data_IF_893274810288
#
_entry.id   IF_893274810288
#
_cell.length_a   1.000
_cell.length_b   1.000
_cell.length_c   1.000
_cell.angle_alpha   90.00
_cell.angle_beta   90.00
_cell.angle_gamma   90.00
#
_symmetry.space_group_name_H-M   'P 1'
#
loop_
_entity.id
_entity.type
_entity.pdbx_description
1 polymer ?
#
# COMPACT_ATOMS: atom_id res chain seq x y z
N UNK A 1 -2.33 16.79 -1.08
CA UNK A 1 -0.72 16.60 -1.02
C UNK A 1 -0.54 14.92 -1.04
N UNK A 2 0.56 14.60 -1.96
CA UNK A 2 0.98 12.86 -2.20
C UNK A 2 1.43 12.38 -1.04
N UNK A 3 1.39 11.07 -0.99
CA UNK A 3 2.11 10.51 -0.04
C UNK A 3 3.80 10.30 -0.62
N UNK A 4 4.66 9.93 0.26
CA UNK A 4 6.01 9.50 -0.86
C UNK A 4 6.26 8.41 0.42
N UNK A 5 6.49 7.08 -0.31
CA UNK A 5 6.87 6.22 0.36
C UNK A 5 8.08 5.02 -0.34
N UNK A 6 8.31 4.03 0.11
CA UNK A 6 9.06 2.53 -0.44
C UNK A 6 8.44 1.46 -0.23
N UNK A 7 8.95 0.53 -1.20
CA UNK A 7 8.35 -0.58 -1.25
C UNK A 7 9.61 -1.35 -0.49
N UNK A 8 8.75 -2.40 0.69
CA UNK A 8 9.82 -2.78 1.97
C UNK A 8 9.09 -4.03 2.21
N UNK A 9 9.85 -4.73 3.26
CA UNK A 9 9.63 -6.04 3.37
C UNK A 9 10.39 -6.81 5.15
N UNK A 10 9.30 -7.31 5.53
CA UNK A 10 9.78 -8.14 6.50
C UNK A 10 10.80 -9.27 6.61
N UNK A 11 10.93 -9.42 5.17
CA UNK A 11 11.84 -11.03 4.97
C UNK A 11 11.12 -12.18 5.08
N UNK A 12 9.47 -11.72 5.06
CA UNK A 12 8.91 -13.25 5.20
C UNK A 12 8.25 -13.48 3.65
N UNK A 13 8.15 -14.63 3.51
CA UNK A 13 7.28 -15.29 2.30
C UNK A 13 5.80 -15.32 2.34
N UNK A 14 5.14 -15.89 1.45
CA UNK A 14 4.03 -16.23 2.00
C UNK A 14 4.26 -18.22 0.92
N UNK A 15 3.30 -18.97 1.35
CA UNK A 15 3.77 -20.53 1.02
C UNK A 15 4.17 -20.36 -0.20
N UNK A 16 3.60 -20.06 -1.07
CA UNK A 16 4.44 -20.11 -2.77
C UNK A 16 5.50 -19.39 -2.93
N UNK A 17 6.21 -19.04 -1.98
CA UNK A 17 7.64 -18.46 -2.27
C UNK A 17 7.68 -16.59 -2.57
N UNK A 18 6.80 -16.04 -2.94
CA UNK A 18 6.59 -15.02 -2.97
C UNK A 18 6.91 -14.12 -1.96
N UNK A 19 7.34 -13.48 -1.72
CA UNK A 19 8.05 -12.07 -0.71
C UNK A 19 7.45 -11.22 -0.28
N UNK A 20 6.35 -11.37 0.83
CA UNK A 20 5.85 -10.21 1.60
C UNK A 20 5.97 -9.01 1.61
N UNK A 21 5.56 -7.93 1.05
CA UNK A 21 5.76 -6.74 0.48
C UNK A 21 4.48 -5.55 1.14
N UNK A 22 5.38 -4.86 1.35
CA UNK A 22 4.40 -3.33 1.95
C UNK A 22 4.85 -2.08 1.26
N UNK A 23 4.23 -1.27 1.33
CA UNK A 23 4.63 0.43 1.25
C UNK A 23 4.40 1.00 2.37
N UNK A 24 5.83 0.94 2.78
CA UNK A 24 5.84 2.07 4.17
C UNK A 24 6.34 3.87 3.96
N UNK A 25 5.73 4.49 4.90
CA UNK A 25 5.25 5.49 4.70
C UNK A 25 5.68 6.77 5.89
N UNK A 26 6.74 7.50 5.89
CA UNK A 26 6.92 8.40 6.92
C UNK A 26 5.72 8.84 7.77
N UNK A 27 5.33 9.07 8.91
CA UNK A 27 4.08 9.57 9.38
C UNK A 27 4.27 11.26 8.97
N UNK A 28 5.16 11.89 9.25
CA UNK A 28 5.17 13.21 7.95
C UNK A 28 5.13 13.46 6.12
N UNK A 29 5.11 12.52 5.86
CA UNK A 29 4.99 11.79 4.27
C UNK A 29 3.64 11.15 3.95
N UNK A 30 2.45 11.06 5.36
CA UNK A 30 1.44 10.41 4.61
C UNK A 30 0.43 11.06 3.61
N UNK A 31 0.64 12.57 3.72
CA UNK A 31 0.00 13.35 2.49
C UNK A 31 -1.27 13.31 3.53
N UNK A 32 -2.46 12.49 2.18
CA UNK A 32 -3.89 12.79 2.67
C UNK A 32 -4.00 11.44 2.98
N UNK A 33 -3.65 10.22 3.00
CA UNK A 33 -4.08 8.80 3.30
C UNK A 33 -4.59 8.80 4.59
N UNK A 34 -5.94 8.24 5.14
CA UNK A 34 -6.69 8.14 5.66
C UNK A 34 -5.86 7.21 6.80
N UNK A 35 -5.31 7.38 7.76
CA UNK A 35 -4.78 6.90 8.41
C UNK A 35 -4.53 7.40 10.06
N UNK A 36 -4.79 6.07 10.97
CA UNK A 36 -5.24 6.48 11.98
C UNK A 36 -4.24 5.45 12.51
N UNK A 37 -3.61 6.47 14.34
CA UNK A 37 -3.07 5.27 14.81
C UNK A 37 -3.49 4.06 15.60
N UNK A 38 -2.88 2.85 15.33
CA UNK A 38 -3.71 1.53 16.05
C UNK A 38 -4.38 1.05 15.48
N UNK A 39 -4.99 1.56 14.43
CA UNK A 39 -6.08 1.14 13.31
C UNK A 39 -5.88 0.30 12.10
N UNK A 40 -6.52 -0.42 11.36
CA UNK A 40 -7.12 -0.99 10.26
C UNK A 40 -7.65 0.40 9.55
N UNK A 41 -7.06 0.92 8.96
CA UNK A 41 -7.85 2.16 7.99
C UNK A 41 -8.40 1.64 6.40
N UNK A 42 -9.46 1.50 6.00
CA UNK A 42 -9.86 0.70 5.08
C UNK A 42 -9.58 2.05 4.14
N UNK A 43 -9.27 1.81 2.94
CA UNK A 43 -9.17 2.81 1.83
C UNK A 43 -9.41 2.09 0.43
N UNK A 44 -9.95 3.11 -0.84
CA UNK A 44 -10.14 2.40 -1.85
C UNK A 44 -8.84 2.79 -2.47
N UNK A 45 -7.91 1.87 -3.33
CA UNK A 45 -6.94 2.12 -4.08
C UNK A 45 -7.37 1.30 -6.10
N UNK A 46 -7.01 2.20 -6.34
CA UNK A 46 -7.42 1.61 -8.33
C UNK A 46 -6.03 1.30 -8.82
N UNK A 47 -6.36 0.24 -9.16
CA UNK A 47 -5.41 -0.44 -10.02
C UNK A 47 -5.30 -0.55 -11.61
N UNK A 48 -4.65 -0.44 -12.09
CA UNK A 48 -5.28 -1.03 -13.83
C UNK A 48 -6.46 -0.92 -14.04
N UNK A 49 -7.50 0.24 -13.30
CA UNK A 49 -8.48 0.22 -13.62
C UNK A 49 -9.66 -0.57 -12.68
N UNK A 50 -9.28 -1.18 -11.20
CA UNK A 50 -10.06 -2.05 -10.88
C UNK A 50 -9.95 -1.29 -9.47
N UNK A 51 -11.21 -1.42 -8.76
CA UNK A 51 -11.00 -1.01 -7.11
C UNK A 51 -10.83 -2.12 -6.09
N UNK A 52 -9.72 -1.19 -5.53
CA UNK A 52 -9.32 -2.68 -4.28
C UNK A 52 -9.32 -2.07 -3.14
N UNK A 53 -10.27 -2.73 -2.09
CA UNK A 53 -10.44 -2.12 -0.74
C UNK A 53 -9.05 -2.97 -0.03
N UNK A 54 -7.77 -1.84 0.28
CA UNK A 54 -6.58 -1.94 1.39
C UNK A 54 -6.98 -1.22 2.18
N UNK A 55 -5.68 -1.59 2.82
CA UNK A 55 -5.76 -1.07 4.52
C UNK A 55 -4.23 -0.28 4.15
N UNK A 56 -4.84 0.68 5.37
CA UNK A 56 -3.21 1.28 6.09
C UNK A 56 -2.95 1.60 7.57
N UNK A 57 -2.37 0.95 8.08
CA UNK A 57 -1.70 0.91 9.72
C UNK A 57 -0.48 1.87 9.54
N UNK A 58 -0.95 2.23 11.09
CA UNK A 58 0.45 2.88 11.36
C UNK A 58 0.31 2.30 13.37
N UNK A 59 1.60 2.74 13.77
CA UNK A 59 1.50 2.44 15.32
C UNK A 59 2.31 3.48 16.21
N UNK A 60 2.06 3.63 17.64
CA UNK A 60 2.58 4.63 18.44
C UNK A 60 4.15 4.19 18.43
N UNK A 61 4.61 3.27 17.93
CA UNK A 61 5.50 2.64 18.53
C UNK A 61 6.76 2.92 17.77
N UNK A 62 6.44 3.27 16.05
CA UNK A 62 7.60 3.80 15.22
C UNK A 62 7.13 4.55 14.34
N UNK A 63 7.61 5.82 13.88
CA UNK A 63 7.54 6.63 13.23
C UNK A 63 7.11 6.15 11.99
N UNK A 64 6.60 5.30 11.15
CA UNK A 64 5.97 4.55 9.75
C UNK A 64 4.46 3.74 9.86
N UNK A 65 4.08 4.48 8.81
CA UNK A 65 2.50 3.78 8.22
C UNK A 65 2.84 3.27 6.99
N UNK A 66 2.15 2.09 7.49
CA UNK A 66 2.40 1.01 5.44
C UNK A 66 0.98 0.70 5.31
N UNK A 67 1.21 0.63 3.73
CA UNK A 67 0.04 0.08 3.26
C UNK A 67 -0.16 -1.53 3.35
N UNK A 68 -1.26 -2.18 4.39
CA UNK A 68 -0.93 -3.37 4.38
C UNK A 68 -0.88 -4.11 2.82
N UNK A 69 -0.51 -5.77 3.43
CA UNK A 69 0.42 -6.65 2.22
C UNK A 69 -1.16 -7.38 1.41
N UNK A 70 -2.33 -6.91 1.73
CA UNK A 70 -2.99 -7.36 1.26
C UNK A 70 -4.51 -6.56 0.66
N UNK A 71 -5.34 -6.45 -0.42
CA UNK A 71 -6.40 -5.92 -0.90
C UNK A 71 -7.17 -6.79 -1.15
N UNK A 72 -8.56 -6.13 -1.52
CA UNK A 72 -10.02 -7.07 -1.53
C UNK A 72 -10.38 -6.25 -2.70
N UNK A 73 -11.10 -7.10 -3.97
CA UNK A 73 -12.05 -6.61 -4.60
C UNK A 73 -13.45 -6.53 -4.20
N UNK A 74 -14.28 -6.12 -5.16
CA UNK A 74 -15.89 -5.97 -5.35
C UNK A 74 -16.56 -7.48 -4.71
N UNK A 75 -15.74 -8.27 -5.14
CA UNK A 75 -15.89 -9.65 -4.95
C UNK A 75 -15.97 -10.33 -3.75
N UNK A 76 -14.99 -9.60 -3.11
CA UNK A 76 -14.71 -9.93 -2.17
C UNK A 76 -13.42 -11.09 -2.15
N UNK A 77 -12.77 -10.76 -2.95
CA UNK A 77 -11.32 -12.21 -3.56
C UNK A 77 -10.29 -11.40 -3.08
N UNK A 78 -9.63 -11.82 -2.39
CA UNK A 78 -7.83 -11.23 -1.89
C UNK A 78 -6.80 -11.37 -2.63
N UNK A 79 -6.65 -10.06 -2.71
CA UNK A 79 -5.53 -9.69 -4.03
C UNK A 79 -3.96 -9.50 -2.71
N UNK A 80 -2.72 -9.84 -3.29
CA UNK A 80 -1.69 -9.94 -2.13
C UNK A 80 -0.97 -8.17 -2.85
N UNK A 81 -0.28 -7.53 -2.23
CA UNK A 81 0.44 -6.67 -3.01
C UNK A 81 1.46 -6.98 -3.88
N UNK A 82 2.27 -7.52 -3.48
CA UNK A 82 3.08 -7.59 -4.41
C UNK A 82 2.62 -7.89 -5.64
N UNK A 83 1.46 -8.94 -6.16
CA UNK A 83 0.76 -9.02 -6.85
C UNK A 83 0.79 -7.59 -7.84
N UNK A 84 0.05 -6.93 -6.70
CA UNK A 84 -0.81 -5.39 -7.61
C UNK A 84 0.43 -4.79 -8.01
N UNK A 85 1.36 -4.58 -7.30
CA UNK A 85 2.46 -4.05 -7.42
C UNK A 85 3.98 -4.13 -8.15
N UNK A 86 3.84 -5.69 -8.96
CA UNK A 86 4.11 -6.26 -10.28
C UNK A 86 3.16 -5.65 -11.31
N UNK A 87 1.99 -6.05 -11.11
CA UNK A 87 0.85 -5.56 -12.30
C UNK A 87 1.06 -3.47 -12.52
N UNK A 88 1.95 -3.21 -12.00
CA UNK A 88 2.32 -1.81 -12.35
C UNK A 88 3.61 -1.60 -12.46
N UNK A 89 4.52 -2.53 -12.68
CA UNK A 89 5.96 -3.03 -12.58
C UNK A 89 6.90 -2.26 -11.75
N UNK A 90 6.24 -2.39 -10.29
CA UNK A 90 6.83 -1.97 -9.49
C UNK A 90 7.32 -2.88 -8.40
N UNK A 91 8.85 -2.77 -7.87
CA UNK A 91 9.39 -4.03 -7.61
C UNK A 91 9.78 -3.59 -5.95
N UNK A 92 10.34 -4.44 -5.26
CA UNK A 92 10.92 -4.01 -4.12
C UNK A 92 12.30 -2.93 -3.93
N UNK A 93 12.11 -2.25 -3.09
CA UNK A 93 13.21 -1.07 -3.16
C UNK A 93 12.71 -0.06 -4.18
N UNK A 94 11.66 0.18 -4.51
CA UNK A 94 11.33 1.50 -5.38
C UNK A 94 10.65 2.31 -4.76
N UNK A 95 10.65 3.34 -4.70
CA UNK A 95 10.03 4.63 -4.46
C UNK A 95 9.03 4.90 -5.11
N UNK A 96 7.53 4.94 -4.26
CA UNK A 96 6.50 5.06 -4.63
C UNK A 96 5.74 6.64 -4.63
N UNK A 97 4.86 6.95 -4.70
CA UNK A 97 4.00 7.73 -4.53
C UNK A 97 2.55 7.11 -4.53
N UNK A 98 1.72 7.76 -3.75
CA UNK A 98 0.55 7.34 -3.60
C UNK A 98 -0.54 9.13 -3.31
N UNK A 99 -1.52 9.00 -4.42
CA UNK A 99 -2.01 10.25 -4.31
C UNK A 99 -3.74 9.85 -4.65
N UNK A 100 -4.47 11.04 -4.23
CA UNK A 100 -6.05 10.62 -4.26
C UNK A 100 -6.08 11.34 -5.94
N UNK A 101 -7.00 10.49 -6.23
CA UNK A 101 -7.57 10.32 -7.31
C UNK A 101 -9.32 10.10 -7.35
N UNK A 102 -10.06 11.75 -7.23
CA UNK A 102 -11.56 10.98 -6.61
C UNK A 102 -11.60 10.51 -5.62
N UNK A 103 -12.48 9.47 -5.28
CA UNK A 103 -12.70 8.94 -4.41
C UNK A 103 -11.95 7.30 -3.87
N UNK A 104 -10.78 7.66 -4.64
CA UNK A 104 -9.99 6.33 -4.79
C UNK A 104 -8.42 7.09 -5.01
N UNK A 105 -7.22 6.25 -4.01
CA UNK A 105 -5.98 6.10 -4.52
C UNK A 105 -5.06 5.79 -5.82
N UNK A 106 -4.07 5.96 -6.06
CA UNK A 106 -3.32 5.50 -7.41
C UNK A 106 -2.19 5.44 -6.57
N UNK A 107 -1.14 4.30 -7.15
CA UNK A 107 0.28 4.44 -6.97
C UNK A 107 0.45 4.26 -7.88
N UNK A 108 2.28 4.96 -7.47
CA UNK A 108 2.86 5.42 -9.11
C UNK A 108 4.08 5.45 -8.59
N UNK A 109 5.34 4.32 -9.46
CA UNK A 109 6.52 4.45 -9.50
C UNK A 109 6.99 6.13 -9.54
N UNK A 110 7.89 6.66 -8.52
CA UNK A 110 8.84 7.79 -8.22
C UNK A 110 9.71 7.22 -9.54
N UNK A 111 9.92 8.33 -10.12
CA UNK A 111 11.34 8.33 -10.67
C UNK A 111 11.87 9.41 -10.07
#
# INVERSE_FOLDING_TARGET
MNAKGAVITEGQCYADGIERLFIGFKKDCLGELPATEGERVPFQLLVNGERLKAGIRMTEKNDLAWICPDAYDLKGEKHRLPDILSSLGIEKNDTVQVKEEGDAFVIYRSV
#
